data_IF_643366013579
#
_entry.id   IF_643366013579
#
_cell.length_a   1.000
_cell.length_b   1.000
_cell.length_c   1.000
_cell.angle_alpha   90.00
_cell.angle_beta   90.00
_cell.angle_gamma   90.00
#
_symmetry.space_group_name_H-M   'P 1'
#
loop_
_entity.id
_entity.type
_entity.pdbx_description
1 polymer ?
#
# COMPACT_ATOMS: atom_id res chain seq x y z
N UNK A 1 7.64 -27.76 -5.31
CA UNK A 1 8.52 -26.93 -4.58
C UNK A 1 7.67 -25.39 -4.79
N UNK A 2 6.69 -24.64 -3.65
CA UNK A 2 5.55 -23.58 -4.41
C UNK A 2 6.73 -21.96 -4.32
N UNK A 3 6.66 -21.59 -5.98
CA UNK A 3 6.85 -20.94 -6.30
C UNK A 3 6.99 -19.59 -5.25
N UNK A 4 7.91 -18.88 -5.27
CA UNK A 4 7.80 -17.67 -4.54
C UNK A 4 6.60 -16.66 -4.96
N UNK A 5 6.26 -16.81 -5.93
CA UNK A 5 5.41 -15.67 -6.95
C UNK A 5 3.43 -15.97 -6.28
N UNK A 6 3.48 -17.05 -6.14
CA UNK A 6 2.37 -17.71 -5.11
C UNK A 6 2.25 -17.02 -4.04
N UNK A 7 3.10 -16.27 -3.01
CA UNK A 7 2.34 -15.85 -2.12
C UNK A 7 0.97 -14.55 -2.74
N UNK A 8 1.10 -14.11 -4.02
CA UNK A 8 0.39 -13.31 -4.25
C UNK A 8 -0.90 -14.59 -5.02
N UNK A 9 -1.57 -15.25 -4.15
CA UNK A 9 -2.67 -16.35 -4.77
C UNK A 9 -3.35 -15.77 -5.30
N UNK A 10 -4.07 -16.63 -5.91
CA UNK A 10 -5.80 -16.21 -6.13
C UNK A 10 -6.66 -15.84 -4.52
N UNK A 11 -6.27 -17.17 -3.67
CA UNK A 11 -6.82 -17.38 -2.30
C UNK A 11 -6.21 -15.97 -1.68
N UNK A 12 -4.99 -15.46 -1.93
CA UNK A 12 -4.78 -14.10 -1.12
C UNK A 12 -5.36 -12.81 -1.63
N UNK A 13 -5.72 -12.93 -2.63
CA UNK A 13 -6.29 -11.85 -3.38
C UNK A 13 -7.82 -11.87 -3.03
N UNK A 14 -8.49 -12.97 -2.42
CA UNK A 14 -9.72 -13.14 -2.59
C UNK A 14 -10.14 -12.82 -0.76
N UNK A 15 -9.10 -12.67 0.06
CA UNK A 15 -8.86 -12.36 1.09
C UNK A 15 -8.52 -11.12 1.02
N UNK A 16 -7.98 -10.55 0.56
CA UNK A 16 -7.92 -8.74 0.52
C UNK A 16 -9.05 -8.50 0.21
N UNK A 17 -9.79 -8.72 -1.04
CA UNK A 17 -10.58 -7.94 -1.36
C UNK A 17 -11.54 -8.25 -0.27
N UNK A 18 -12.03 -9.41 0.01
CA UNK A 18 -13.06 -9.68 1.77
C UNK A 18 -12.52 -8.91 2.35
N UNK A 19 -11.99 -8.52 3.26
CA UNK A 19 -11.19 -7.43 4.25
C UNK A 19 -11.34 -6.01 3.84
N UNK A 20 -10.92 -5.44 2.05
CA UNK A 20 -11.20 -4.26 2.02
C UNK A 20 -12.76 -4.04 1.54
N UNK A 21 -13.25 -4.97 1.80
CA UNK A 21 -14.90 -4.54 1.31
C UNK A 21 -15.60 -4.35 2.55
N UNK A 22 -14.56 -5.28 4.08
CA UNK A 22 -15.76 -5.22 5.33
C UNK A 22 -15.09 -3.65 5.57
N UNK A 23 -14.07 -3.40 5.55
CA UNK A 23 -13.87 -1.65 5.62
C UNK A 23 -14.40 -0.33 4.87
N UNK A 24 -14.42 -1.02 3.50
CA UNK A 24 -14.75 -0.40 2.51
C UNK A 24 -15.96 -0.82 1.45
N UNK A 25 -17.16 -1.08 2.24
CA UNK A 25 -18.02 -1.54 1.10
C UNK A 25 -18.35 -1.21 -0.66
N UNK A 26 -18.10 0.19 -0.65
CA UNK A 26 -18.17 0.86 -2.15
C UNK A 26 -16.91 0.45 -2.67
N UNK A 27 -15.90 -0.39 -2.49
CA UNK A 27 -14.62 -0.87 -3.36
C UNK A 27 -15.37 -1.86 -4.82
N UNK A 28 -14.46 -1.22 -5.45
CA UNK A 28 -15.40 -1.95 -6.72
C UNK A 28 -14.13 -3.29 -6.94
N UNK A 29 -14.64 -4.22 -6.82
CA UNK A 29 -14.14 -5.59 -6.67
C UNK A 29 -13.49 -5.76 -8.48
N UNK A 30 -14.75 -5.47 -9.36
CA UNK A 30 -14.45 -5.94 -10.82
C UNK A 30 -13.14 -5.38 -11.32
N UNK A 31 -13.26 -3.93 -10.82
CA UNK A 31 -12.30 -2.91 -11.39
C UNK A 31 -10.60 -3.23 -11.14
N UNK A 32 -10.97 -3.71 -9.34
CA UNK A 32 -10.02 -4.36 -9.35
C UNK A 32 -9.61 -5.57 -9.71
N UNK A 33 -9.72 -6.68 -9.94
CA UNK A 33 -9.79 -8.18 -10.82
C UNK A 33 -9.47 -7.33 -12.41
N UNK A 34 -10.06 -6.40 -12.76
CA UNK A 34 -10.03 -6.24 -14.02
C UNK A 34 -8.25 -5.85 -14.34
N UNK A 35 -8.19 -4.81 -13.03
CA UNK A 35 -6.54 -4.34 -13.22
C UNK A 35 -5.54 -5.61 -13.08
N UNK A 36 -5.88 -6.29 -12.44
CA UNK A 36 -5.26 -7.61 -11.63
C UNK A 36 -4.29 -7.94 -13.10
N UNK A 37 -5.71 -9.23 -13.74
CA UNK A 37 -5.77 -10.11 -14.09
C UNK A 37 -5.18 -9.73 -15.89
N UNK A 38 -4.57 -8.96 -15.95
CA UNK A 38 -3.81 -8.68 -17.00
C UNK A 38 -3.35 -9.41 -17.70
N UNK A 39 -3.25 -10.10 -18.87
CA UNK A 39 -2.00 -11.17 -19.41
C UNK A 39 -0.86 -11.71 -19.21
N UNK A 40 -0.29 -10.93 -18.59
CA UNK A 40 1.07 -10.94 -18.47
C UNK A 40 1.25 -11.17 -17.00
N UNK A 41 -0.03 -11.86 -16.32
CA UNK A 41 0.36 -12.07 -14.38
C UNK A 41 0.88 -13.23 -14.33
N UNK A 42 1.09 -14.54 -15.55
CA UNK A 42 2.08 -15.73 -15.34
C UNK A 42 2.99 -15.27 -15.03
N UNK A 43 3.68 -14.40 -15.76
CA UNK A 43 4.88 -13.99 -16.03
C UNK A 43 5.76 -13.09 -15.12
N UNK A 44 4.76 -12.30 -14.51
CA UNK A 44 5.26 -11.34 -13.70
C UNK A 44 5.89 -11.98 -12.20
N UNK A 45 6.81 -11.54 -12.11
CA UNK A 45 8.09 -11.95 -10.40
C UNK A 45 7.24 -11.63 -9.22
N UNK A 46 7.39 -12.06 -8.32
CA UNK A 46 6.97 -11.53 -6.56
C UNK A 46 6.70 -9.85 -6.72
N UNK A 47 7.67 -9.70 -7.01
CA UNK A 47 7.23 -7.93 -7.23
C UNK A 47 6.64 -7.03 -7.59
N UNK A 48 6.88 -7.64 -8.92
CA UNK A 48 5.79 -7.36 -10.12
C UNK A 48 4.37 -7.11 -9.63
N UNK A 49 3.96 -8.62 -8.75
CA UNK A 49 2.48 -8.93 -8.35
C UNK A 49 2.59 -8.03 -7.46
N UNK A 50 2.94 -8.28 -6.70
CA UNK A 50 2.83 -7.10 -5.26
C UNK A 50 2.83 -5.58 -6.07
N UNK A 51 3.52 -4.71 -7.00
CA UNK A 51 3.13 -3.77 -7.28
C UNK A 51 1.85 -3.62 -8.03
N UNK A 52 1.70 -4.35 -8.83
CA UNK A 52 0.57 -4.83 -9.67
C UNK A 52 -0.96 -4.70 -8.72
N UNK A 53 -1.05 -5.26 -7.51
CA UNK A 53 -1.91 -5.17 -6.51
C UNK A 53 -2.00 -3.76 -6.15
N UNK A 54 -0.91 -3.43 -5.11
CA UNK A 54 -0.68 -1.97 -4.93
C UNK A 54 -1.63 -0.96 -5.79
N UNK A 55 -1.00 -1.01 -7.31
CA UNK A 55 -1.88 -0.10 -8.27
C UNK A 55 -3.09 -0.03 -8.27
N UNK A 56 -3.24 -1.45 -8.24
CA UNK A 56 -5.17 -2.19 -8.30
C UNK A 56 -5.54 -1.55 -7.03
N UNK A 57 -5.30 -1.36 -5.96
CA UNK A 57 -5.82 -0.55 -4.32
C UNK A 57 -5.84 0.27 -4.90
N UNK A 58 -4.78 1.33 -5.53
CA UNK A 58 -5.22 2.65 -5.42
C UNK A 58 -6.11 3.24 -6.71
N UNK A 59 -6.20 2.03 -7.68
CA UNK A 59 -7.52 2.94 -8.36
C UNK A 59 -9.06 2.57 -8.09
N UNK A 60 -8.91 1.31 -7.16
CA UNK A 60 -10.31 1.27 -6.01
C UNK A 60 -10.29 1.30 -4.99
N UNK A 61 -9.83 2.10 -4.42
CA UNK A 61 -9.50 2.84 -2.65
C UNK A 61 -10.11 3.80 -2.91
N UNK A 62 -10.48 4.92 -1.70
CA UNK A 62 -10.93 6.52 -2.16
C UNK A 62 -9.54 7.24 -3.02
N UNK A 63 -9.80 8.54 -3.23
CA UNK A 63 -8.93 9.19 -3.67
C UNK A 63 -7.86 10.38 -2.84
N UNK A 64 -8.95 9.90 -1.63
CA UNK A 64 -7.90 10.58 -0.40
C UNK A 64 -7.61 9.19 0.45
N UNK A 65 -5.95 10.02 0.12
CA UNK A 65 -5.03 9.03 0.99
C UNK A 65 -5.01 8.82 2.19
N UNK A 66 -5.47 9.34 3.16
CA UNK A 66 -5.36 9.24 4.57
C UNK A 66 -7.00 8.25 5.12
N UNK A 67 -8.24 8.42 4.00
CA UNK A 67 -8.79 7.46 4.06
C UNK A 67 -8.40 6.47 3.55
N UNK A 68 -7.97 5.95 2.61
CA UNK A 68 -7.04 4.78 1.88
C UNK A 68 -6.06 4.19 3.26
N UNK A 69 -5.38 4.83 3.77
CA UNK A 69 -4.90 4.30 4.89
C UNK A 69 -5.50 3.87 5.69
N UNK A 70 -6.63 4.28 6.23
CA UNK A 70 -7.43 3.61 7.31
C UNK A 70 -8.11 2.06 7.01
N UNK A 71 -8.47 2.07 5.41
CA UNK A 71 -9.03 1.16 5.00
C UNK A 71 -7.89 -0.04 5.54
N UNK A 72 -6.49 0.09 4.57
CA UNK A 72 -5.13 -0.66 4.89
C UNK A 72 -4.89 -1.15 6.02
N UNK A 73 -5.06 -0.15 7.25
CA UNK A 73 -4.96 -0.45 8.33
C UNK A 73 -5.51 -1.43 9.21
N UNK A 74 -6.37 -0.91 8.88
CA UNK A 74 -8.24 -2.13 9.44
C UNK A 74 -7.88 -3.49 8.38
N UNK A 75 -6.83 -3.73 7.28
CA UNK A 75 -6.86 -4.80 6.65
C UNK A 75 -5.53 -5.28 6.85
N UNK A 76 -4.41 -5.09 7.17
CA UNK A 76 -3.35 -5.19 7.13
C UNK A 76 -2.98 -6.18 8.63
N UNK A 77 -3.51 -6.44 9.81
CA UNK A 77 -4.27 -7.21 10.55
C UNK A 77 -4.22 -8.86 10.09
N UNK A 78 -4.76 -8.61 9.13
CA UNK A 78 -4.50 -10.32 8.58
C UNK A 78 -3.60 -10.86 7.54
N UNK A 79 -2.50 -9.81 7.23
CA UNK A 79 -1.51 -10.63 6.12
C UNK A 79 -0.35 -10.65 7.35
N UNK A 80 0.72 -11.02 6.75
CA UNK A 80 1.84 -11.55 7.71
C UNK A 80 2.93 -12.09 7.12
N UNK A 81 4.12 -11.59 6.89
CA UNK A 81 5.45 -11.77 6.07
C UNK A 81 5.31 -10.93 4.94
N UNK A 82 5.87 -11.76 4.33
CA UNK A 82 5.84 -11.34 2.21
C UNK A 82 4.55 -10.94 1.82
N UNK A 83 3.63 -11.56 2.53
CA UNK A 83 2.38 -11.03 1.64
C UNK A 83 1.91 -9.51 2.40
N UNK A 84 2.60 -9.08 3.82
CA UNK A 84 1.87 -7.87 4.34
C UNK A 84 3.12 -6.67 3.76
N UNK A 85 4.02 -7.11 2.82
CA UNK A 85 4.67 -5.54 1.91
C UNK A 85 3.95 -5.03 0.96
N UNK A 86 2.66 -5.62 1.21
CA UNK A 86 2.09 -4.71 0.05
C UNK A 86 1.60 -3.04 0.73
N UNK A 87 1.10 -3.15 1.99
CA UNK A 87 0.66 -2.22 2.63
C UNK A 87 1.97 -0.80 2.63
N UNK A 88 2.99 -1.75 3.24
CA UNK A 88 4.45 -0.19 2.97
C UNK A 88 4.24 0.14 1.43
N UNK A 89 4.50 -0.58 0.66
CA UNK A 89 4.71 -0.40 -0.99
C UNK A 89 3.90 0.83 -1.16
N UNK A 90 2.16 0.52 -0.62
CA UNK A 90 1.42 1.54 -1.10
C UNK A 90 1.49 2.58 -0.36
N UNK A 91 2.18 3.14 0.88
CA UNK A 91 3.11 4.28 1.63
C UNK A 91 4.08 4.85 0.43
N UNK A 92 4.96 4.04 0.33
CA UNK A 92 6.18 4.24 -0.20
C UNK A 92 5.57 5.10 -1.31
N UNK A 93 4.40 4.85 -2.41
CA UNK A 93 4.23 5.03 -3.87
C UNK A 93 3.34 6.09 -3.46
N UNK A 94 2.45 6.20 -2.81
CA UNK A 94 1.38 7.28 -2.58
C UNK A 94 1.49 8.14 -1.69
N UNK A 95 2.53 7.96 -0.97
CA UNK A 95 2.72 8.84 0.95
C UNK A 95 3.28 10.26 1.08
N UNK A 96 4.10 10.11 -0.10
CA UNK A 96 5.13 11.46 -0.29
C UNK A 96 4.67 12.78 0.14
N UNK A 97 3.54 13.10 -0.66
CA UNK A 97 2.36 14.22 0.00
C UNK A 97 2.13 14.05 1.24
N UNK A 98 1.98 13.17 2.45
CA UNK A 98 1.56 13.18 3.39
C UNK A 98 2.41 12.03 4.30
N UNK A 99 3.10 13.16 4.78
CA UNK A 99 4.67 12.48 5.45
C UNK A 99 4.27 11.88 7.08
N UNK A 100 3.34 12.74 7.75
CA UNK A 100 3.32 11.98 8.90
C UNK A 100 2.14 11.12 8.58
N UNK A 101 1.11 10.99 8.11
CA UNK A 101 0.32 9.61 8.09
C UNK A 101 0.76 8.29 7.39
N UNK A 102 2.00 8.93 6.79
CA UNK A 102 3.21 7.32 5.81
C UNK A 102 3.91 7.14 7.08
N UNK A 103 4.51 7.99 8.22
CA UNK A 103 5.11 7.57 9.06
C UNK A 103 4.56 6.40 10.14
N UNK A 104 3.61 7.09 10.54
CA UNK A 104 2.63 6.34 11.08
C UNK A 104 2.02 5.13 10.67
N UNK A 105 1.47 5.22 9.82
CA UNK A 105 1.08 3.86 8.85
C UNK A 105 2.26 2.88 8.37
N UNK A 106 3.67 3.30 8.55
CA UNK A 106 4.86 2.15 8.18
C UNK A 106 4.95 1.89 9.48
N UNK A 107 4.78 2.86 10.45
CA UNK A 107 5.52 1.86 12.10
C UNK A 107 4.35 1.09 12.45
N UNK A 108 2.86 1.48 11.50
CA UNK A 108 2.11 0.12 12.36
C UNK A 108 1.93 -1.11 11.81
N UNK A 109 2.52 -0.97 10.02
CA UNK A 109 2.82 -2.16 8.93
C UNK A 109 3.66 -3.03 9.37
N UNK A 110 5.06 -2.28 10.27
CA UNK A 110 6.16 -2.89 10.42
C UNK A 110 5.87 -4.21 11.71
N UNK A 111 4.67 -3.89 11.84
CA UNK A 111 4.36 -5.36 13.20
C UNK A 111 3.91 -6.44 12.83
N UNK A 112 3.60 -6.40 11.35
CA UNK A 112 2.94 -7.58 10.44
C UNK A 112 4.02 -7.98 9.93
N UNK A 113 4.83 -6.91 8.72
CA UNK A 113 5.75 -7.12 7.99
C UNK A 113 6.69 -6.31 7.94
N UNK A 114 7.46 -6.27 6.70
CA UNK A 114 8.65 -5.00 6.60
C UNK A 114 8.37 -3.72 6.17
N UNK A 115 9.09 -2.88 6.75
CA UNK A 115 8.79 -1.20 5.97
C UNK A 115 10.28 -0.94 5.60
N UNK A 116 11.07 -1.47 5.63
CA UNK A 116 12.60 -1.08 5.67
C UNK A 116 12.85 -0.31 4.49
N UNK A 117 12.09 -0.98 3.15
CA UNK A 117 12.14 -0.38 1.57
C UNK A 117 11.13 0.90 1.76
N UNK A 118 9.96 1.24 2.39
CA UNK A 118 8.94 2.09 2.26
C UNK A 118 9.22 3.12 2.42
N UNK A 119 10.08 2.80 3.87
CA UNK A 119 10.35 4.00 4.60
C UNK A 119 11.64 4.80 3.92
N UNK A 120 12.07 4.61 3.20
CA UNK A 120 13.72 5.01 2.68
C UNK A 120 13.17 6.56 1.99
N UNK A 121 12.12 6.42 0.89
CA UNK A 121 11.91 7.94 0.12
C UNK A 121 11.49 8.94 1.91
N UNK A 122 11.05 8.31 2.87
CA UNK A 122 11.32 9.41 3.90
C UNK A 122 12.26 9.54 4.98
N UNK A 123 13.63 8.89 4.59
CA UNK A 123 14.93 9.35 5.29
C UNK A 123 15.04 11.01 4.82
N UNK A 124 16.57 11.48 5.75
CA UNK A 124 16.69 12.44 5.72
C UNK A 124 16.90 13.27 4.19
N UNK A 125 16.26 14.33 3.69
CA UNK A 125 16.38 15.06 2.73
C UNK A 125 14.64 15.22 1.81
N UNK A 126 13.92 14.29 1.84
CA UNK A 126 12.72 14.49 1.17
C UNK A 126 11.48 15.46 2.14
N UNK A 127 11.73 15.75 3.10
CA UNK A 127 10.98 16.43 4.31
C UNK A 127 10.38 17.77 3.30
N UNK A 128 8.87 17.76 2.94
CA UNK A 128 8.69 19.14 2.63
C UNK A 128 9.38 20.25 3.23
N UNK A 129 9.95 20.97 2.52
CA UNK A 129 10.29 22.40 3.38
C UNK A 129 9.09 22.99 3.79
N UNK A 130 8.64 23.33 5.19
CA UNK A 130 7.91 23.73 5.94
C UNK A 130 8.51 25.26 5.56
N UNK A 131 7.71 25.85 4.39
CA UNK A 131 7.62 27.06 4.37
C UNK A 131 6.89 28.56 5.19
N UNK A 132 7.51 27.93 6.12
CA UNK A 132 7.01 28.51 7.87
C UNK A 132 7.90 29.95 7.94
N UNK A 133 7.52 31.21 7.83
CA UNK A 133 7.96 32.27 7.97
C UNK A 133 9.05 33.09 7.79
N UNK A 134 9.00 33.93 7.15
CA UNK A 134 10.10 35.26 6.87
C UNK A 134 9.40 36.52 7.09
N UNK A 135 8.63 36.60 8.22
CA UNK A 135 7.78 37.81 8.95
C UNK A 135 8.59 38.77 9.53
N UNK A 136 9.67 39.36 8.81
CA UNK A 136 10.36 41.11 8.99
C UNK A 136 10.54 40.96 10.16
N UNK A 137 11.80 40.92 9.91
CA UNK A 137 13.23 41.31 11.03
C UNK A 137 13.17 42.73 10.67
N UNK A 138 13.15 43.47 11.78
CA UNK A 138 13.40 45.07 12.02
C UNK A 138 13.92 45.65 11.46
#
# INVERSE_FOLDING_TARGET
MADLKEIYNEELISQLIHHVRSSYPDFNKNRFLDTLRLEDWPELTLKERMRRVTVSLYETLPKQYVEALTILRDTAPHFKGLSGILFPDYVEQYGLAHWEESIKALEYFTQYSTSEFAVRPFSEGSRPACHGENRYRL
#
